data_IF_124168289063
#
_entry.id   IF_124168289063
#
_cell.length_a   1.000
_cell.length_b   1.000
_cell.length_c   1.000
_cell.angle_alpha   90.00
_cell.angle_beta   90.00
_cell.angle_gamma   90.00
#
_symmetry.space_group_name_H-M   'P 1'
#
loop_
_entity.id
_entity.type
_entity.pdbx_description
1 polymer ?
#
# COMPACT_ATOMS: atom_id res chain seq x y z
N UNK A 1 -9.45 -44.78 26.97
CA UNK A 1 -10.28 -43.99 27.55
C UNK A 1 -10.66 -42.64 26.10
N UNK A 2 -12.22 -43.16 25.90
CA UNK A 2 -12.77 -42.78 25.45
C UNK A 2 -13.39 -41.67 25.29
N UNK A 3 -13.51 -41.88 23.58
CA UNK A 3 -14.33 -40.41 22.81
C UNK A 3 -15.20 -40.43 23.12
N UNK A 4 -16.01 -39.20 23.39
CA UNK A 4 -17.63 -38.67 23.12
C UNK A 4 -17.54 -37.74 22.30
N UNK A 5 -18.19 -37.70 21.38
CA UNK A 5 -19.02 -36.67 20.55
C UNK A 5 -20.17 -36.20 20.85
N UNK A 6 -19.99 -34.79 20.95
CA UNK A 6 -21.61 -34.39 21.46
C UNK A 6 -22.69 -33.94 20.19
N UNK A 7 -23.62 -34.39 20.50
CA UNK A 7 -24.73 -33.95 19.24
C UNK A 7 -25.40 -33.24 19.19
N UNK A 8 -25.50 -32.63 17.92
CA UNK A 8 -26.64 -31.17 17.43
C UNK A 8 -27.49 -31.78 16.98
N UNK A 9 -29.23 -31.18 17.27
CA UNK A 9 -30.32 -31.68 17.38
C UNK A 9 -31.07 -31.04 16.36
N UNK A 10 -31.13 -32.04 15.04
CA UNK A 10 -31.82 -31.61 14.40
C UNK A 10 -33.62 -32.41 14.30
N UNK A 11 -34.69 -31.06 14.22
CA UNK A 11 -36.02 -31.46 14.70
C UNK A 11 -36.56 -32.14 13.54
N UNK A 12 -37.25 -33.14 13.55
CA UNK A 12 -38.20 -33.87 13.09
C UNK A 12 -39.84 -33.17 12.89
N UNK A 13 -39.76 -32.94 11.65
CA UNK A 13 -41.47 -32.77 11.74
C UNK A 13 -41.13 -34.40 10.87
N UNK A 14 -42.49 -35.13 11.20
CA UNK A 14 -43.18 -36.23 11.04
C UNK A 14 -44.50 -36.08 10.08
N UNK A 15 -44.34 -36.59 9.31
CA UNK A 15 -45.84 -36.94 8.69
C UNK A 15 -46.14 -38.40 8.03
N UNK A 16 -46.44 -39.59 8.33
CA UNK A 16 -47.11 -40.79 7.77
C UNK A 16 -48.04 -40.75 6.70
N UNK A 17 -48.14 -41.59 5.60
CA UNK A 17 -48.91 -42.61 4.99
C UNK A 17 -48.33 -43.52 4.38
N UNK A 18 -49.28 -44.40 3.92
CA UNK A 18 -48.87 -46.06 3.81
C UNK A 18 -48.82 -46.33 2.51
N UNK A 19 -47.88 -47.25 2.21
CA UNK A 19 -47.92 -48.23 1.11
C UNK A 19 -49.13 -49.17 0.52
N UNK A 20 -49.23 -48.80 -0.97
CA UNK A 20 -49.97 -49.82 -1.63
C UNK A 20 -49.27 -50.48 -2.62
N UNK A 21 -49.23 -51.95 -2.92
CA UNK A 21 -48.34 -52.37 -3.76
C UNK A 21 -49.12 -52.80 -4.96
N UNK A 22 -48.75 -54.04 -5.84
CA UNK A 22 -48.22 -53.33 -7.27
C UNK A 22 -49.51 -53.80 -8.70
N UNK A 23 -49.76 -53.52 -10.01
CA UNK A 23 -49.92 -54.10 -11.17
C UNK A 23 -49.35 -54.30 -12.24
N UNK A 24 -49.09 -54.87 -13.00
CA UNK A 24 -47.92 -55.19 -13.68
C UNK A 24 -48.83 -55.21 -15.18
N UNK A 25 -48.18 -54.79 -15.94
CA UNK A 25 -47.84 -54.75 -17.53
C UNK A 25 -47.08 -54.54 -18.65
N UNK A 26 -46.64 -55.05 -19.02
CA UNK A 26 -45.49 -55.02 -20.30
C UNK A 26 -45.73 -54.26 -21.85
N UNK A 27 -45.15 -53.50 -22.20
CA UNK A 27 -44.38 -53.46 -23.36
C UNK A 27 -43.46 -52.78 -23.91
N UNK A 28 -42.50 -53.01 -24.09
CA UNK A 28 -41.45 -52.11 -25.01
C UNK A 28 -42.05 -51.22 -25.90
N UNK A 29 -41.43 -49.83 -25.70
CA UNK A 29 -41.35 -48.82 -26.63
C UNK A 29 -40.05 -48.25 -26.35
N UNK A 30 -39.12 -48.85 -27.90
CA UNK A 30 -37.84 -48.47 -27.50
C UNK A 30 -37.44 -46.77 -27.77
N UNK A 31 -37.34 -45.69 -26.88
CA UNK A 31 -37.20 -44.17 -27.26
C UNK A 31 -35.99 -44.38 -26.82
N UNK A 32 -34.58 -43.47 -27.03
CA UNK A 32 -33.53 -42.98 -26.89
C UNK A 32 -34.17 -41.85 -26.05
N UNK A 33 -33.92 -42.39 -24.50
CA UNK A 33 -33.63 -41.58 -23.61
C UNK A 33 -31.94 -41.43 -23.10
N UNK A 34 -31.23 -40.74 -23.54
CA UNK A 34 -30.22 -40.15 -22.48
C UNK A 34 -30.91 -38.72 -21.81
N UNK A 35 -31.31 -39.59 -20.71
CA UNK A 35 -31.45 -38.46 -19.94
C UNK A 35 -30.23 -37.88 -19.06
N UNK A 36 -30.49 -37.11 -19.69
CA UNK A 36 -29.97 -35.55 -19.36
C UNK A 36 -30.72 -35.09 -18.16
N UNK A 37 -30.19 -35.62 -17.00
CA UNK A 37 -30.27 -35.10 -16.09
C UNK A 37 -30.03 -34.17 -15.87
N UNK A 38 -30.75 -33.15 -16.02
CA UNK A 38 -30.83 -31.44 -15.54
C UNK A 38 -30.39 -31.42 -14.54
N UNK A 39 -29.30 -31.47 -13.89
CA UNK A 39 -28.62 -30.96 -12.72
C UNK A 39 -28.90 -29.58 -11.95
N UNK A 40 -30.04 -30.17 -11.02
CA UNK A 40 -31.21 -29.03 -10.87
C UNK A 40 -30.84 -28.59 -9.25
N UNK A 41 -29.27 -28.62 -9.71
CA UNK A 41 -28.77 -28.14 -8.12
C UNK A 41 -28.81 -26.22 -8.02
N UNK A 42 -29.18 -25.59 -6.74
CA UNK A 42 -29.12 -24.68 -6.93
C UNK A 42 -27.51 -23.99 -7.43
N UNK A 43 -26.98 -22.75 -8.38
CA UNK A 43 -26.01 -22.22 -8.54
C UNK A 43 -26.14 -21.02 -7.78
N UNK A 44 -24.85 -21.02 -7.56
CA UNK A 44 -24.49 -19.23 -6.79
C UNK A 44 -23.20 -19.10 -7.60
N UNK A 45 -23.38 -17.94 -8.45
CA UNK A 45 -22.91 -17.06 -9.47
C UNK A 45 -22.41 -16.13 -8.65
N UNK A 46 -22.11 -15.74 -7.58
CA UNK A 46 -21.49 -14.46 -6.78
C UNK A 46 -20.49 -14.71 -5.97
N UNK A 47 -19.52 -14.07 -5.40
CA UNK A 47 -19.16 -13.64 -4.06
C UNK A 47 -19.61 -15.15 -2.83
N UNK A 48 -19.40 -15.94 -2.00
CA UNK A 48 -19.69 -16.16 -0.69
C UNK A 48 -19.63 -15.21 0.01
N UNK A 49 -20.45 -14.31 0.03
CA UNK A 49 -19.96 -12.55 1.12
C UNK A 49 -20.50 -13.36 2.43
N UNK A 50 -19.35 -13.55 3.22
CA UNK A 50 -19.66 -13.54 5.01
C UNK A 50 -20.44 -12.55 5.48
N UNK A 51 -21.81 -12.29 6.24
CA UNK A 51 -22.08 -11.70 6.38
C UNK A 51 -21.36 -10.88 7.51
N UNK A 52 -20.62 -11.53 8.03
CA UNK A 52 -20.37 -11.65 9.78
C UNK A 52 -18.61 -10.79 9.67
N UNK A 53 -18.03 -10.81 11.08
CA UNK A 53 -16.53 -10.75 10.90
C UNK A 53 -15.87 -9.73 10.06
N UNK A 54 -16.86 -8.69 9.91
CA UNK A 54 -16.15 -7.06 8.82
C UNK A 54 -15.04 -6.88 9.19
N UNK A 55 -14.48 -6.87 10.94
CA UNK A 55 -13.70 -6.04 11.80
C UNK A 55 -12.83 -6.90 11.13
N UNK A 56 -12.21 -8.11 10.55
CA UNK A 56 -11.29 -8.81 10.34
C UNK A 56 -10.49 -8.06 9.34
N UNK A 57 -11.02 -6.82 8.47
CA UNK A 57 -10.53 -6.19 7.87
C UNK A 57 -9.34 -5.19 7.69
N UNK A 58 -9.92 -4.68 9.49
CA UNK A 58 -8.98 -3.66 9.62
C UNK A 58 -8.12 -3.85 10.86
N UNK A 59 -8.79 -4.68 11.61
CA UNK A 59 -8.01 -4.75 13.06
C UNK A 59 -6.74 -5.56 12.40
N UNK A 60 -5.28 -5.32 13.24
CA UNK A 60 -4.31 -5.60 12.87
C UNK A 60 -3.83 -5.02 11.94
N UNK A 61 -3.81 -3.80 11.34
CA UNK A 61 -3.40 -3.23 9.81
C UNK A 61 -2.00 -3.49 9.83
N UNK A 62 -1.18 -3.76 11.10
CA UNK A 62 -0.04 -4.17 10.78
C UNK A 62 0.11 -5.67 9.92
N UNK A 63 -0.65 -6.32 10.37
CA UNK A 63 -0.57 -7.87 9.65
C UNK A 63 -0.66 -7.85 8.51
N UNK A 64 -1.87 -6.63 8.26
CA UNK A 64 -2.45 -6.68 6.72
C UNK A 64 -1.24 -6.32 6.03
N UNK A 65 -0.41 -5.01 6.20
CA UNK A 65 0.66 -4.04 5.76
C UNK A 65 2.04 -5.47 6.13
N UNK A 66 2.25 -6.25 6.73
CA UNK A 66 3.54 -7.01 6.16
C UNK A 66 3.20 -8.33 5.72
N UNK A 67 1.69 -8.70 5.28
CA UNK A 67 1.40 -10.13 4.45
C UNK A 67 1.67 -9.24 3.11
N UNK A 68 1.20 -8.18 2.40
CA UNK A 68 1.37 -7.75 1.68
C UNK A 68 2.21 -7.14 1.15
N UNK A 69 3.38 -6.60 1.97
CA UNK A 69 4.79 -6.44 1.63
C UNK A 69 5.69 -7.37 1.76
N UNK A 70 5.46 -8.68 2.46
CA UNK A 70 6.24 -10.27 2.21
C UNK A 70 5.62 -10.90 0.91
N UNK A 71 4.27 -10.93 0.56
CA UNK A 71 3.72 -11.21 -1.06
C UNK A 71 4.52 -10.71 -2.03
N UNK A 72 4.88 -9.36 -1.95
CA UNK A 72 5.52 -8.85 -2.88
C UNK A 72 6.90 -8.92 -3.07
N UNK A 73 7.62 -8.77 -1.79
CA UNK A 73 9.05 -9.42 -1.96
C UNK A 73 9.33 -10.69 -2.19
N UNK A 74 8.55 -11.74 -1.96
CA UNK A 74 9.12 -13.28 -1.88
C UNK A 74 8.77 -13.43 -3.67
N UNK A 75 7.89 -13.21 -4.44
CA UNK A 75 7.27 -12.33 -5.69
C UNK A 75 8.51 -11.79 -6.49
N UNK A 76 9.40 -10.95 -6.05
CA UNK A 76 10.36 -9.84 -6.66
C UNK A 76 11.33 -11.17 -6.24
N UNK A 77 11.48 -11.40 -5.21
CA UNK A 77 13.19 -12.35 -4.89
C UNK A 77 12.83 -13.85 -5.49
N UNK A 78 11.93 -14.62 -5.95
CA UNK A 78 11.72 -15.60 -7.22
C UNK A 78 12.18 -15.06 -8.14
N UNK A 79 11.60 -14.16 -8.57
CA UNK A 79 11.57 -13.72 -9.93
C UNK A 79 13.28 -13.21 -10.61
N UNK A 80 13.90 -12.26 -9.74
CA UNK A 80 15.41 -11.55 -10.35
C UNK A 80 16.36 -13.13 -9.53
N UNK A 81 16.14 -13.83 -8.53
CA UNK A 81 17.05 -15.61 -8.14
C UNK A 81 16.51 -16.33 -9.41
N UNK A 82 15.42 -16.26 -10.19
CA UNK A 82 15.59 -17.14 -11.34
C UNK A 82 16.07 -16.49 -12.69
N UNK A 83 16.26 -15.10 -12.73
CA UNK A 83 16.21 -14.36 -14.28
C UNK A 83 18.32 -14.49 -13.87
N UNK A 84 18.64 -14.34 -12.50
CA UNK A 84 20.63 -14.38 -12.18
C UNK A 84 20.60 -15.57 -12.32
N UNK A 85 20.11 -17.15 -11.64
CA UNK A 85 20.60 -18.53 -12.48
C UNK A 85 19.98 -18.63 -13.64
N UNK A 86 19.34 -17.76 -14.90
CA UNK A 86 19.69 -18.22 -16.43
C UNK A 86 20.64 -17.86 -16.44
N UNK A 87 20.64 -16.21 -16.10
CA UNK A 87 21.91 -15.53 -16.85
C UNK A 87 23.47 -15.27 -16.51
N UNK A 88 23.31 -15.61 -15.22
CA UNK A 88 24.90 -15.82 -14.99
C UNK A 88 25.61 -17.26 -14.12
N UNK A 89 24.28 -17.96 -14.20
CA UNK A 89 24.68 -19.57 -13.85
C UNK A 89 24.80 -19.47 -12.16
N UNK A 90 24.13 -18.72 -11.08
CA UNK A 90 24.01 -19.03 -9.43
C UNK A 90 22.85 -19.93 -9.27
N UNK A 91 23.36 -20.60 -8.29
CA UNK A 91 22.38 -21.45 -7.75
C UNK A 91 21.07 -20.99 -7.42
N UNK A 92 20.02 -21.23 -8.19
CA UNK A 92 18.51 -21.21 -7.25
C UNK A 92 18.19 -21.04 -6.07
N UNK A 93 18.38 -20.50 -5.28
CA UNK A 93 18.02 -20.57 -3.34
C UNK A 93 16.68 -20.88 -3.33
N UNK A 94 16.32 -22.26 -3.94
CA UNK A 94 15.15 -22.80 -3.77
C UNK A 94 14.69 -23.39 -2.15
N UNK A 95 15.49 -24.10 -1.48
CA UNK A 95 15.05 -24.23 0.18
C UNK A 95 15.12 -22.48 1.23
N UNK A 96 15.49 -21.74 0.70
CA UNK A 96 15.50 -20.09 1.56
C UNK A 96 14.17 -19.48 0.88
N UNK A 97 14.09 -19.75 -0.35
CA UNK A 97 12.31 -19.35 -0.74
C UNK A 97 11.53 -20.14 -0.22
N UNK A 98 11.17 -21.58 -0.15
CA UNK A 98 10.02 -22.65 0.27
C UNK A 98 9.99 -22.07 1.79
N UNK A 99 10.95 -22.03 2.27
CA UNK A 99 11.32 -21.49 4.41
C UNK A 99 10.27 -20.24 4.28
N UNK A 100 10.56 -19.59 3.46
CA UNK A 100 10.30 -18.23 3.94
C UNK A 100 8.68 -18.31 3.17
N UNK A 101 8.57 -18.54 1.75
CA UNK A 101 6.86 -19.00 1.64
C UNK A 101 6.35 -19.39 2.70
N UNK A 102 6.96 -21.00 3.42
CA UNK A 102 5.85 -21.50 4.59
C UNK A 102 5.73 -20.72 5.39
N UNK A 103 6.67 -19.89 5.96
CA UNK A 103 6.73 -18.91 7.18
C UNK A 103 5.12 -18.20 6.95
N UNK A 104 5.40 -16.78 5.81
CA UNK A 104 4.48 -16.42 5.01
C UNK A 104 3.02 -16.53 5.34
N UNK A 105 3.26 -17.78 4.28
CA UNK A 105 1.68 -18.81 4.60
C UNK A 105 0.82 -19.38 5.73
N UNK A 106 1.73 -19.67 6.88
CA UNK A 106 1.82 -19.84 7.87
C UNK A 106 0.91 -18.54 9.01
N UNK A 107 1.58 -17.80 8.59
CA UNK A 107 1.00 -15.84 8.98
C UNK A 107 -0.62 -16.18 8.30
N UNK A 108 -0.27 -16.49 6.98
CA UNK A 108 -1.93 -15.96 6.55
C UNK A 108 -2.95 -17.26 7.32
N UNK A 109 -3.05 -17.95 8.11
CA UNK A 109 -3.97 -18.86 9.11
C UNK A 109 -4.75 -17.88 9.12
N UNK A 110 -6.86 -18.03 9.29
CA UNK A 110 -7.68 -17.34 9.15
C UNK A 110 -7.91 -16.56 10.42
N UNK A 111 -6.90 -16.78 11.76
CA UNK A 111 -7.12 -15.98 12.92
C UNK A 111 -5.91 -15.76 12.96
N UNK A 112 -4.89 -15.26 11.97
CA UNK A 112 -3.59 -15.08 12.24
C UNK A 112 -3.89 -13.51 11.31
N UNK A 113 -4.02 -13.52 10.09
CA UNK A 113 -4.14 -12.68 9.21
C UNK A 113 -5.56 -11.53 9.51
N UNK A 114 -6.61 -12.42 9.50
CA UNK A 114 -7.45 -11.75 9.97
C UNK A 114 -7.18 -10.57 11.02
N UNK A 115 -6.36 -11.13 12.19
CA UNK A 115 -6.08 -10.19 13.43
C UNK A 115 -7.04 -10.81 14.52
N UNK A 116 -7.14 -11.96 14.84
CA UNK A 116 -8.48 -12.03 15.76
C UNK A 116 -8.13 -13.33 16.43
N UNK A 117 -6.37 -13.44 17.01
CA UNK A 117 -5.68 -14.57 18.14
C UNK A 117 -5.31 -13.72 18.69
N UNK A 118 -5.14 -14.18 19.81
CA UNK A 118 -4.36 -13.76 21.12
C UNK A 118 -2.83 -12.77 21.32
N UNK A 119 -2.33 -11.99 21.86
CA UNK A 119 -1.16 -10.91 21.95
C UNK A 119 -0.01 -11.13 21.54
N UNK A 120 0.16 -13.07 22.20
CA UNK A 120 1.58 -13.86 21.88
C UNK A 120 1.30 -14.58 20.64
N UNK A 121 0.18 -14.41 19.75
CA UNK A 121 0.42 -14.86 18.35
C UNK A 121 1.46 -14.17 17.57
N UNK A 122 0.90 -12.66 17.73
CA UNK A 122 1.20 -11.43 17.31
C UNK A 122 3.00 -11.63 17.31
N UNK A 123 3.26 -11.83 18.59
CA UNK A 123 4.67 -11.79 18.83
C UNK A 123 5.15 -12.33 18.10
N UNK A 124 5.12 -13.87 18.15
CA UNK A 124 5.81 -14.96 17.11
C UNK A 124 5.44 -14.38 15.46
N UNK A 125 4.19 -13.99 15.12
CA UNK A 125 4.25 -13.83 13.63
C UNK A 125 5.26 -12.64 13.41
N UNK A 126 5.02 -11.29 14.22
CA UNK A 126 6.24 -10.44 13.52
C UNK A 126 7.28 -10.89 13.50
N UNK A 127 7.56 -12.25 14.26
CA UNK A 127 9.32 -12.37 14.36
C UNK A 127 9.31 -13.49 12.72
N UNK A 128 8.35 -13.90 12.59
CA UNK A 128 8.39 -14.76 11.37
C UNK A 128 8.47 -13.52 9.94
N UNK A 129 7.26 -12.76 10.31
CA UNK A 129 7.42 -11.12 8.79
C UNK A 129 8.92 -10.89 8.87
N UNK A 130 9.58 -10.50 10.20
CA UNK A 130 11.06 -10.05 9.88
C UNK A 130 11.55 -10.71 9.49
N UNK A 131 11.81 -12.33 9.52
CA UNK A 131 12.99 -13.21 9.39
C UNK A 131 12.24 -13.39 7.46
N UNK A 132 10.90 -13.15 7.15
CA UNK A 132 10.64 -13.37 5.68
C UNK A 132 11.29 -11.95 5.13
N UNK A 133 11.10 -11.31 5.28
CA UNK A 133 11.64 -10.11 4.73
C UNK A 133 13.19 -10.34 4.81
N UNK A 134 14.10 -10.71 5.91
CA UNK A 134 15.50 -10.71 5.86
C UNK A 134 16.02 -11.56 4.68
N UNK A 135 15.48 -12.66 4.67
CA UNK A 135 15.55 -13.67 3.74
C UNK A 135 15.03 -12.79 2.41
N UNK A 136 14.12 -12.58 1.96
CA UNK A 136 13.85 -11.85 0.31
C UNK A 136 14.52 -10.89 -0.22
N UNK A 137 14.83 -10.07 1.08
CA UNK A 137 16.05 -8.89 0.59
C UNK A 137 17.15 -9.23 0.59
N UNK A 138 17.84 -10.56 1.09
CA UNK A 138 19.21 -11.23 1.01
C UNK A 138 19.33 -11.82 -0.59
N UNK A 139 18.21 -12.27 -0.62
CA UNK A 139 17.82 -12.84 -1.91
C UNK A 139 18.13 -12.12 -3.28
N UNK A 140 17.19 -11.17 -3.11
CA UNK A 140 17.24 -9.78 -3.99
C UNK A 140 18.49 -9.03 -4.04
N UNK A 141 19.26 -8.23 -2.89
CA UNK A 141 20.66 -8.31 -2.96
C UNK A 141 21.92 -9.32 -4.03
N UNK A 142 21.59 -10.78 -3.61
CA UNK A 142 22.43 -11.97 -4.37
C UNK A 142 22.14 -11.25 -5.94
N UNK A 143 20.81 -11.60 -6.58
CA UNK A 143 20.43 -11.60 -7.34
C UNK A 143 20.30 -10.75 -8.12
N UNK A 144 20.61 -9.61 -7.61
CA UNK A 144 21.05 -8.00 -8.27
C UNK A 144 22.45 -7.52 -8.44
N UNK A 145 23.29 -8.16 -7.55
CA UNK A 145 24.94 -8.46 -7.31
C UNK A 145 25.22 -9.25 -8.70
N UNK A 146 24.39 -10.22 -9.11
CA UNK A 146 24.75 -11.79 -10.09
C UNK A 146 24.51 -10.66 -11.24
N UNK A 147 23.27 -9.98 -11.08
CA UNK A 147 22.94 -9.65 -12.78
C UNK A 147 23.57 -8.27 -13.00
N UNK A 148 24.03 -7.40 -12.01
CA UNK A 148 24.88 -6.53 -12.35
C UNK A 148 26.35 -6.36 -12.80
N UNK A 149 27.06 -7.84 -12.65
CA UNK A 149 28.09 -7.94 -12.90
C UNK A 149 28.28 -8.58 -13.91
N UNK A 150 27.51 -9.14 -15.04
CA UNK A 150 27.37 -9.10 -16.59
C UNK A 150 26.87 -7.93 -17.27
N UNK A 151 26.59 -6.95 -16.58
CA UNK A 151 25.83 -5.72 -17.07
C UNK A 151 27.54 -4.68 -17.94
N UNK A 152 27.64 -4.55 -18.91
CA UNK A 152 28.24 -4.21 -19.72
C UNK A 152 28.24 -2.45 -19.91
N UNK A 153 28.97 -1.69 -18.65
CA UNK A 153 28.74 -0.56 -18.71
C UNK A 153 29.80 0.79 -19.64
N UNK A 154 29.28 1.41 -20.57
CA UNK A 154 30.07 2.62 -21.29
C UNK A 154 31.00 2.92 -19.99
N UNK A 155 32.46 3.77 -20.80
CA UNK A 155 32.94 4.61 -19.83
C UNK A 155 32.21 5.00 -19.32
N UNK A 156 32.51 5.90 -18.08
CA UNK A 156 31.91 6.41 -17.31
C UNK A 156 32.60 8.37 -17.27
N UNK A 157 31.05 8.82 -17.08
CA UNK A 157 31.10 10.33 -17.86
C UNK A 157 31.83 11.19 -16.87
N UNK A 158 32.21 10.66 -15.35
CA UNK A 158 33.57 11.18 -14.76
C UNK A 158 34.12 10.37 -14.04
N UNK A 159 34.97 10.71 -13.57
CA UNK A 159 36.35 9.41 -12.73
C UNK A 159 35.73 8.97 -12.07
N UNK A 160 34.76 9.75 -11.03
CA UNK A 160 34.29 9.70 -9.40
C UNK A 160 32.92 8.62 -9.68
N UNK A 161 32.43 8.77 -11.13
CA UNK A 161 31.19 8.42 -11.55
C UNK A 161 30.86 6.85 -10.77
N UNK A 162 29.84 6.81 -10.26
CA UNK A 162 29.01 5.48 -9.86
C UNK A 162 27.99 5.14 -10.13
N UNK A 163 28.21 3.63 -10.99
CA UNK A 163 26.41 3.00 -11.82
C UNK A 163 25.17 3.01 -10.69
N UNK A 164 24.53 3.49 -11.14
CA UNK A 164 23.07 2.95 -10.59
C UNK A 164 22.28 2.28 -11.16
N UNK A 165 21.64 1.25 -10.87
CA UNK A 165 21.38 0.02 -11.71
C UNK A 165 19.63 0.35 -11.19
N UNK A 166 18.55 0.60 -11.97
CA UNK A 166 17.33 0.51 -11.24
C UNK A 166 16.59 -0.39 -11.94
N UNK A 167 16.31 -1.74 -11.57
CA UNK A 167 15.40 -2.67 -11.52
C UNK A 167 13.97 -2.86 -11.72
N UNK A 168 13.21 -3.05 -12.47
CA UNK A 168 11.30 -3.05 -12.55
C UNK A 168 10.94 -4.67 -12.94
N UNK A 169 10.52 -4.68 -11.71
CA UNK A 169 9.83 -6.53 -11.66
C UNK A 169 8.18 -6.72 -12.48
N UNK A 170 7.73 -5.40 -12.56
CA UNK A 170 6.64 -5.48 -13.19
C UNK A 170 6.71 -6.12 -14.52
N UNK A 171 5.70 -6.77 -15.52
CA UNK A 171 5.54 -7.23 -16.71
C UNK A 171 5.08 -6.02 -17.36
N UNK A 172 5.32 -4.67 -17.17
CA UNK A 172 5.11 -3.39 -17.70
C UNK A 172 6.33 -2.30 -17.78
N UNK A 173 6.76 -1.75 -18.90
CA UNK A 173 7.53 -0.40 -18.81
C UNK A 173 6.88 0.50 -18.02
N UNK A 174 7.57 1.08 -17.19
CA UNK A 174 7.20 2.22 -16.00
C UNK A 174 8.37 3.35 -15.99
N UNK A 175 7.65 4.53 -15.75
CA UNK A 175 8.33 5.65 -14.81
C UNK A 175 7.93 5.74 -13.58
N UNK A 176 8.95 5.93 -12.70
CA UNK A 176 8.54 6.48 -11.27
C UNK A 176 9.92 6.78 -10.90
N UNK A 177 9.66 7.95 -9.93
CA UNK A 177 10.60 8.45 -9.09
C UNK A 177 10.73 7.49 -8.29
N UNK A 178 12.36 7.72 -7.94
CA UNK A 178 12.96 6.49 -7.49
C UNK A 178 13.81 7.85 -6.58
N UNK A 179 14.24 7.09 -5.28
CA UNK A 179 15.60 7.57 -4.17
C UNK A 179 16.53 6.78 -4.42
N UNK A 180 17.72 7.00 -4.31
CA UNK A 180 18.85 6.84 -4.32
C UNK A 180 19.58 7.06 -3.23
N UNK A 181 20.64 7.00 -2.20
CA UNK A 181 21.27 6.75 -1.34
C UNK A 181 22.22 7.56 -1.63
N UNK A 182 23.01 8.20 -1.12
CA UNK A 182 24.62 9.04 -1.32
C UNK A 182 25.36 8.54 -0.31
N UNK A 183 26.41 8.57 -1.35
CA UNK A 183 27.76 8.34 0.15
C UNK A 183 27.89 9.44 0.45
N UNK A 184 28.45 9.12 1.80
CA UNK A 184 29.01 10.37 2.43
C UNK A 184 30.10 11.31 1.20
N UNK A 185 29.81 12.83 1.29
CA UNK A 185 30.96 13.97 0.68
C UNK A 185 30.66 15.10 1.18
N UNK A 186 31.99 15.31 1.83
CA UNK A 186 32.56 16.22 2.22
C UNK A 186 32.82 17.71 1.47
N UNK A 187 32.45 17.44 0.18
CA UNK A 187 33.12 18.62 -1.05
C UNK A 187 32.48 19.25 -1.97
N UNK A 188 31.41 18.26 -2.57
CA UNK A 188 30.33 18.46 -3.93
C UNK A 188 28.38 18.00 -3.67
N UNK A 189 28.08 18.70 -4.15
CA UNK A 189 26.85 18.22 -4.59
C UNK A 189 26.82 17.64 -5.28
N UNK A 190 25.78 15.70 -4.91
CA UNK A 190 25.91 15.02 -6.24
C UNK A 190 24.98 14.87 -6.95
N UNK A 191 24.97 14.32 -8.09
CA UNK A 191 24.07 14.70 -9.80
C UNK A 191 24.09 13.20 -10.13
N UNK A 192 23.11 13.37 -10.83
CA UNK A 192 22.37 11.92 -12.33
C UNK A 192 22.57 12.51 -13.36
N UNK A 193 23.59 11.26 -14.14
CA UNK A 193 23.43 11.57 -15.25
C UNK A 193 22.60 10.17 -15.85
N UNK A 194 22.03 10.17 -17.16
CA UNK A 194 21.55 9.00 -17.67
C UNK A 194 22.94 8.25 -18.46
N UNK A 195 22.17 7.01 -19.35
CA UNK A 195 23.16 6.54 -19.13
C UNK A 195 24.20 6.83 -20.79
N UNK A 196 23.93 7.85 -21.26
CA UNK A 196 24.61 8.83 -22.41
C UNK A 196 25.64 9.73 -21.36
N UNK A 197 25.11 9.64 -20.36
CA UNK A 197 26.20 11.07 -19.67
C UNK A 197 26.20 12.26 -19.80
N UNK A 198 24.40 12.32 -20.13
CA UNK A 198 23.70 13.75 -20.21
C UNK A 198 22.96 13.88 -18.15
N UNK A 199 23.36 15.08 -18.22
CA UNK A 199 23.08 15.14 -16.51
C UNK A 199 21.13 15.29 -16.57
N UNK A 200 20.55 14.78 -15.83
CA UNK A 200 19.09 14.61 -15.47
C UNK A 200 18.89 15.33 -14.42
N UNK A 201 17.35 16.20 -14.34
CA UNK A 201 16.78 16.98 -13.12
C UNK A 201 16.88 15.54 -11.89
N UNK A 202 17.53 16.18 -10.83
CA UNK A 202 17.60 15.47 -9.64
C UNK A 202 17.43 16.52 -8.62
N UNK A 203 16.43 16.07 -7.46
CA UNK A 203 16.12 17.11 -6.01
C UNK A 203 17.15 16.04 -4.66
N UNK A 204 17.20 16.60 -3.88
CA UNK A 204 17.60 16.38 -2.62
C UNK A 204 16.52 16.29 -1.82
N UNK A 205 16.09 15.10 -1.24
CA UNK A 205 15.01 15.09 -0.16
C UNK A 205 15.51 14.93 1.28
N UNK A 206 16.91 14.91 1.90
CA UNK A 206 17.51 15.14 2.76
C UNK A 206 19.13 15.11 2.50
N UNK A 207 19.65 15.18 3.53
CA UNK A 207 21.07 14.69 3.35
C UNK A 207 22.15 13.91 2.72
N UNK A 208 21.57 12.82 2.68
CA UNK A 208 21.39 11.22 2.05
C UNK A 208 20.89 10.95 1.60
N UNK A 209 20.35 11.61 0.71
CA UNK A 209 19.19 10.72 -0.39
C UNK A 209 18.99 11.92 -1.48
N UNK A 210 18.96 11.52 -2.83
CA UNK A 210 18.75 12.05 -3.94
C UNK A 210 17.49 11.51 -4.52
N UNK A 211 16.47 12.49 -5.53
CA UNK A 211 15.58 12.12 -5.99
C UNK A 211 15.49 11.97 -6.93
N UNK A 212 15.30 10.94 -8.58
CA UNK A 212 15.51 11.21 -9.22
C UNK A 212 14.19 10.36 -10.46
N UNK A 213 13.86 11.05 -11.57
CA UNK A 213 13.04 10.29 -12.11
C UNK A 213 13.32 9.39 -13.38
N UNK A 214 13.26 7.91 -13.05
CA UNK A 214 13.54 6.60 -13.60
C UNK A 214 12.61 6.63 -14.54
N UNK A 215 12.97 6.93 -15.85
CA UNK A 215 12.07 7.02 -16.77
C UNK A 215 11.69 5.97 -17.81
N UNK A 216 11.02 4.77 -18.24
CA UNK A 216 11.08 3.87 -19.18
C UNK A 216 11.95 3.09 -19.05
N UNK A 217 11.72 2.11 -17.27
CA UNK A 217 12.24 1.40 -16.97
C UNK A 217 11.30 0.28 -17.64
N UNK A 218 12.23 -0.80 -19.06
CA UNK A 218 11.71 -1.91 -19.03
C UNK A 218 11.06 -2.99 -18.60
N UNK A 219 9.94 -3.72 -19.20
CA UNK A 219 9.46 -5.08 -17.88
C UNK A 219 10.31 -5.66 -17.59
N UNK A 220 10.58 -6.44 -16.30
CA UNK A 220 10.84 -7.63 -16.15
C UNK A 220 12.77 -6.91 -16.23
N UNK A 221 13.04 -5.80 -16.24
CA UNK A 221 14.06 -5.02 -17.20
C UNK A 221 14.99 -4.19 -16.21
N UNK A 222 15.92 -3.36 -16.61
CA UNK A 222 16.67 -2.29 -15.86
C UNK A 222 17.07 -0.94 -16.96
N UNK A 223 17.34 -0.11 -15.97
CA UNK A 223 18.36 0.89 -16.60
C UNK A 223 19.26 1.38 -16.01
N UNK A 224 20.80 1.70 -16.18
CA UNK A 224 21.47 2.42 -15.88
C UNK A 224 21.65 4.11 -15.74
N UNK A 225 22.04 4.55 -14.62
CA UNK A 225 22.16 5.82 -14.49
C UNK A 225 23.55 5.61 -14.06
N UNK A 226 24.34 7.21 -13.43
CA UNK A 226 25.73 7.68 -13.23
C UNK A 226 24.90 8.57 -11.94
N UNK A 227 25.99 8.30 -10.56
CA UNK A 227 26.17 9.20 -9.53
C UNK A 227 27.07 9.67 -10.22
N UNK A 228 27.08 11.08 -9.94
CA UNK A 228 29.06 11.74 -9.96
C UNK A 228 28.52 13.17 -8.92
N UNK A 229 29.88 13.51 -8.52
CA UNK A 229 29.76 14.84 -7.91
C UNK A 229 29.61 15.85 -8.91
N UNK A 230 29.31 17.10 -8.37
CA UNK A 230 29.23 18.22 -8.91
C UNK A 230 30.67 19.20 -9.96
N UNK A 231 31.58 19.04 -11.22
CA UNK A 231 32.38 19.54 -11.66
C UNK A 231 31.74 21.32 -11.26
N UNK A 232 32.88 21.79 -10.70
CA UNK A 232 33.11 23.15 -10.79
C UNK A 232 33.78 23.67 -11.68
N UNK A 233 32.22 24.39 -12.15
CA UNK A 233 32.75 25.24 -13.87
C UNK A 233 33.93 26.30 -12.98
N UNK A 234 34.83 26.29 -13.43
CA UNK A 234 35.92 27.83 -12.82
C UNK A 234 35.20 29.13 -13.45
N UNK A 235 34.82 29.94 -13.09
CA UNK A 235 34.09 31.04 -12.75
C UNK A 235 34.49 32.03 -11.43
N UNK A 236 35.22 33.40 -11.94
CA UNK A 236 36.51 33.97 -11.01
C UNK A 236 35.76 34.33 -9.69
N UNK A 237 36.46 34.43 -8.23
CA UNK A 237 36.32 34.78 -7.34
C UNK A 237 36.24 35.74 -7.18
N UNK A 238 35.17 36.76 -6.66
CA UNK A 238 35.07 38.16 -5.92
C UNK A 238 34.46 37.44 -4.26
N UNK A 239 35.44 37.20 -3.15
CA UNK A 239 34.91 37.08 -2.21
C UNK A 239 34.26 38.02 -1.69
N UNK A 240 33.81 37.79 0.11
CA UNK A 240 33.06 38.38 0.86
C UNK A 240 33.38 37.61 2.51
N UNK A 241 34.16 38.06 3.33
CA UNK A 241 34.18 37.53 4.07
C UNK A 241 33.31 37.96 5.37
N UNK A 242 33.12 37.25 6.58
CA UNK A 242 32.49 37.56 7.96
C UNK A 242 31.73 36.43 8.18
N UNK A 243 31.31 35.98 9.60
CA UNK A 243 32.48 36.06 10.68
C UNK A 243 31.87 35.08 11.92
N UNK A 244 32.59 35.15 12.63
CA UNK A 244 32.87 33.83 13.28
C UNK A 244 32.17 34.20 15.17
N UNK A 245 31.20 32.90 15.33
CA UNK A 245 30.41 33.40 16.63
C UNK A 245 30.06 31.88 17.27
N UNK A 246 30.91 31.56 18.46
CA UNK A 246 30.82 30.86 19.25
C UNK A 246 29.72 30.55 19.98
N UNK A 247 29.24 29.97 20.77
CA UNK A 247 28.23 29.10 21.79
C UNK A 247 28.60 28.02 21.84
N UNK A 248 28.48 27.58 23.10
CA UNK A 248 28.08 26.42 23.59
C UNK A 248 27.28 26.03 24.30
N UNK A 249 26.88 24.61 24.54
CA UNK A 249 25.68 23.71 25.37
C UNK A 249 24.05 23.72 25.47
N UNK A 250 23.82 22.64 25.47
CA UNK A 250 23.27 21.58 26.18
C UNK A 250 22.28 21.07 25.77
N UNK A 251 22.65 19.75 26.55
CA UNK A 251 21.56 18.90 26.27
C UNK A 251 20.24 18.29 27.18
N UNK A 252 19.08 18.50 26.02
CA UNK A 252 18.18 17.84 26.99
C UNK A 252 17.33 17.07 25.96
N UNK A 253 17.05 15.70 26.79
CA UNK A 253 16.08 14.28 25.94
C UNK A 253 14.67 14.36 25.72
N UNK A 254 14.68 13.09 24.84
CA UNK A 254 13.15 13.35 24.55
C UNK A 254 12.49 14.49 23.23
N UNK A 255 12.46 14.01 22.31
CA UNK A 255 11.54 14.74 21.66
C UNK A 255 11.31 14.20 19.66
N UNK A 256 10.16 14.40 19.23
CA UNK A 256 9.82 13.59 17.79
C UNK A 256 10.84 15.10 17.42
N UNK A 257 11.59 14.26 16.10
CA UNK A 257 11.82 16.16 15.37
C UNK A 257 11.27 16.33 14.64
N UNK A 258 10.68 17.19 14.70
CA UNK A 258 10.17 18.68 14.11
C UNK A 258 11.00 19.69 13.01
N UNK A 259 12.06 19.67 12.10
CA UNK A 259 12.70 20.08 11.38
C UNK A 259 12.06 21.36 11.15
N UNK A 260 12.79 22.74 11.37
CA UNK A 260 12.54 24.07 11.62
C UNK A 260 13.07 24.61 10.13
N UNK A 261 12.60 24.33 9.51
CA UNK A 261 12.52 24.88 8.09
C UNK A 261 11.22 26.43 8.18
N UNK A 262 12.46 27.81 8.27
CA UNK A 262 11.56 29.06 8.33
C UNK A 262 11.43 28.94 6.76
N UNK A 263 9.72 29.21 6.57
CA UNK A 263 9.58 29.33 5.01
C UNK A 263 8.68 31.22 4.82
N UNK A 264 9.06 31.83 4.16
CA UNK A 264 8.84 33.21 4.58
C UNK A 264 6.89 33.01 4.35
N UNK A 265 6.24 34.26 5.11
CA UNK A 265 5.01 34.18 5.45
C UNK A 265 4.27 35.11 4.18
N UNK A 266 4.22 34.17 2.88
CA UNK A 266 3.06 35.01 2.38
C UNK A 266 1.96 34.35 2.21
N UNK A 267 1.31 34.42 2.09
CA UNK A 267 -0.80 33.71 1.98
C UNK A 267 -0.37 32.07 2.01
N UNK A 268 0.00 31.46 2.75
CA UNK A 268 0.29 29.83 2.67
C UNK A 268 -0.28 29.65 1.22
N UNK A 269 0.64 29.41 0.23
CA UNK A 269 -0.20 28.54 -1.07
C UNK A 269 -0.18 27.13 -0.80
N UNK A 270 -1.01 26.70 0.23
CA UNK A 270 -1.54 25.32 0.21
C UNK A 270 -1.60 23.93 -1.22
N UNK A 271 -1.11 24.73 -2.29
CA UNK A 271 -1.69 23.89 -3.37
C UNK A 271 -0.60 23.11 -3.60
N UNK A 272 -0.80 21.98 -4.27
CA UNK A 272 0.52 21.69 -5.03
C UNK A 272 0.02 21.15 -6.44
N UNK A 273 0.65 21.38 -7.77
CA UNK A 273 0.29 21.47 -8.84
C UNK A 273 0.69 21.16 -9.79
N UNK A 274 1.23 19.44 -11.00
CA UNK A 274 1.70 19.21 -11.62
C UNK A 274 0.79 19.18 -13.16
N UNK A 275 1.25 19.13 -14.21
CA UNK A 275 0.44 18.92 -15.70
C UNK A 275 -0.79 18.00 -15.76
N UNK A 276 -0.96 17.40 -14.65
CA UNK A 276 -2.24 16.16 -14.51
C UNK A 276 -3.18 17.16 -13.54
N UNK A 277 -2.60 17.12 -12.54
CA UNK A 277 -3.40 17.63 -11.18
C UNK A 277 -2.87 18.75 -10.75
N UNK A 278 -4.04 19.62 -10.32
CA UNK A 278 -4.35 20.79 -9.04
C UNK A 278 -4.88 20.48 -7.97
N UNK A 279 -4.53 20.40 -6.83
CA UNK A 279 -4.58 19.86 -5.28
C UNK A 279 -4.83 21.23 -4.62
N UNK A 280 -5.53 21.32 -3.80
CA UNK A 280 -5.61 22.38 -2.58
C UNK A 280 -6.05 21.68 -1.78
N UNK A 281 -5.17 22.00 -0.47
CA UNK A 281 -5.63 21.82 1.31
C UNK A 281 -6.21 22.60 1.67
N UNK A 282 -7.16 22.72 2.46
CA UNK A 282 -7.69 23.87 3.24
C UNK A 282 -6.72 24.08 4.64
N UNK A 283 -6.44 25.15 4.56
CA UNK A 283 -5.23 25.88 5.22
C UNK A 283 -6.01 25.41 6.91
N UNK A 284 -6.84 25.33 6.89
CA UNK A 284 -8.06 25.09 8.56
C UNK A 284 -7.70 23.87 8.99
N UNK A 285 -8.74 23.07 8.12
CA UNK A 285 -8.19 21.78 8.66
C UNK A 285 -7.46 20.55 7.83
N UNK A 286 -6.97 21.13 6.79
CA UNK A 286 -5.85 20.23 6.23
C UNK A 286 -6.25 19.23 5.65
N UNK A 287 -7.63 19.25 5.20
CA UNK A 287 -8.33 18.13 3.96
C UNK A 287 -8.23 18.37 2.80
N UNK A 288 -8.06 18.11 1.68
CA UNK A 288 -8.48 18.05 0.48
C UNK A 288 -9.86 19.23 0.40
N UNK A 289 -9.28 20.36 -0.11
CA UNK A 289 -10.51 21.15 -0.55
C UNK A 289 -10.88 21.07 -1.85
N UNK A 290 -10.09 20.95 -2.97
CA UNK A 290 -10.31 20.35 -4.16
C UNK A 290 -8.90 19.59 -4.69
N UNK A 291 -9.18 18.81 -5.73
CA UNK A 291 -8.58 17.86 -6.80
C UNK A 291 -9.04 18.27 -8.00
N UNK A 292 -8.62 19.04 -8.55
CA UNK A 292 -8.84 19.54 -9.75
C UNK A 292 -7.88 18.53 -11.09
N UNK A 293 -8.81 17.58 -11.46
CA UNK A 293 -8.22 17.00 -12.92
C UNK A 293 -7.88 17.66 -14.17
N UNK A 294 -6.98 18.34 -14.66
CA UNK A 294 -6.35 18.80 -15.60
C UNK A 294 -6.82 18.76 -16.35
N UNK A 295 -6.41 17.03 -16.91
CA UNK A 295 -6.39 16.29 -18.51
C UNK A 295 -8.46 16.18 -19.03
N UNK A 296 -8.76 15.87 -17.69
CA UNK A 296 -10.63 16.14 -17.72
C UNK A 296 -11.07 17.16 -17.33
N UNK A 297 -10.65 17.96 -17.31
CA UNK A 297 -10.93 19.84 -16.59
C UNK A 297 -12.13 19.35 -16.21
N UNK A 298 -12.06 18.51 -14.89
CA UNK A 298 -13.27 18.60 -14.12
C UNK A 298 -12.54 18.37 -12.49
N UNK A 299 -13.52 19.06 -11.72
CA UNK A 299 -13.20 18.81 -10.04
C UNK A 299 -13.40 17.44 -9.34
N UNK A 300 -12.61 16.48 -9.13
CA UNK A 300 -12.71 15.10 -8.43
C UNK A 300 -14.13 15.15 -7.35
N UNK A 301 -13.45 15.52 -6.39
CA UNK A 301 -14.01 15.73 -4.98
C UNK A 301 -15.53 16.55 -4.99
N UNK A 302 -16.56 16.53 -4.56
CA UNK A 302 -18.06 17.06 -4.34
C UNK A 302 -17.64 17.84 -2.59
N UNK A 303 -16.76 17.49 -1.89
CA UNK A 303 -16.41 18.01 -0.84
C UNK A 303 -15.08 17.85 -0.26
N UNK A 304 -14.68 18.30 0.86
CA UNK A 304 -13.59 17.87 1.90
C UNK A 304 -13.15 16.48 1.76
N UNK A 305 -12.21 15.71 0.87
CA UNK A 305 -11.49 14.83 0.31
C UNK A 305 -10.36 14.55 2.04
N UNK A 306 -10.28 13.20 1.97
CA UNK A 306 -9.02 12.71 2.86
C UNK A 306 -9.63 13.19 4.63
N UNK A 307 -11.20 13.62 4.54
CA UNK A 307 -11.74 13.48 5.74
C UNK A 307 -10.81 12.33 6.78
N UNK A 308 -10.41 12.36 7.68
CA UNK A 308 -10.54 11.58 8.51
C UNK A 308 -11.66 11.44 9.49
N UNK A 309 -12.57 10.46 9.81
CA UNK A 309 -13.72 10.49 10.28
C UNK A 309 -13.90 9.24 11.72
N UNK A 310 -13.76 9.43 12.93
CA UNK A 310 -13.98 8.70 14.16
C UNK A 310 -15.15 8.64 14.36
N UNK A 311 -15.25 7.25 14.94
CA UNK A 311 -16.29 6.80 15.14
C UNK A 311 -15.93 5.95 16.84
N UNK A 312 -17.15 5.90 17.34
CA UNK A 312 -17.21 4.36 18.65
C UNK A 312 -17.33 3.44 18.10
N UNK A 313 -16.28 2.42 18.13
CA UNK A 313 -16.54 0.88 17.92
C UNK A 313 -16.61 0.25 19.16
N UNK A 314 -17.72 -0.19 20.17
CA UNK A 314 -17.59 -0.70 21.26
C UNK A 314 -18.95 -1.18 21.29
N UNK A 315 -19.32 -2.44 21.84
CA UNK A 315 -20.17 -2.81 22.20
C UNK A 315 -21.05 -4.41 21.20
N UNK A 316 -20.33 -4.71 20.47
CA UNK A 316 -20.21 -6.09 19.69
C UNK A 316 -19.74 -7.11 20.82
N UNK A 317 -20.47 -8.41 20.13
CA UNK A 317 -19.26 -9.58 20.35
C UNK A 317 -18.37 -9.68 19.71
N UNK A 318 -17.44 -10.47 20.32
CA UNK A 318 -16.41 -10.32 19.63
C UNK A 318 -15.54 -9.11 18.74
N UNK A 319 -14.91 -8.41 19.62
CA UNK A 319 -14.24 -7.37 19.23
C UNK A 319 -13.44 -7.40 18.37
N UNK A 320 -12.76 -7.69 17.94
CA UNK A 320 -11.51 -8.99 17.26
C UNK A 320 -12.21 -8.74 15.66
N UNK A 321 -13.41 -9.70 15.63
CA UNK A 321 -13.48 -9.89 14.48
C UNK A 321 -15.34 -8.88 13.74
N UNK A 322 -15.91 -8.40 14.78
CA UNK A 322 -16.41 -7.21 14.39
C UNK A 322 -16.43 -5.63 14.59
N UNK A 323 -16.97 -5.09 13.61
CA UNK A 323 -17.21 -3.64 13.82
C UNK A 323 -18.81 -3.32 14.55
N UNK A 324 -18.92 -2.24 15.07
CA UNK A 324 -20.41 -2.24 15.70
C UNK A 324 -20.99 -1.81 14.46
N UNK A 325 -22.04 -2.77 14.09
CA UNK A 325 -22.89 -2.22 13.28
C UNK A 325 -24.10 -0.82 13.15
N UNK A 326 -23.84 -0.25 14.38
CA UNK A 326 -24.22 0.83 14.29
C UNK A 326 -23.23 2.13 14.36
N UNK A 327 -21.66 2.27 14.82
CA UNK A 327 -21.16 2.76 15.26
C UNK A 327 -20.99 4.35 14.07
N UNK A 328 -21.96 4.16 12.64
CA UNK A 328 -21.92 5.66 12.47
C UNK A 328 -23.00 6.77 13.25
N UNK A 329 -23.77 5.97 13.96
CA UNK A 329 -24.69 6.47 15.21
C UNK A 329 -23.89 7.23 16.13
N UNK A 330 -22.39 6.89 16.61
CA UNK A 330 -21.67 7.52 17.21
C UNK A 330 -20.45 8.20 16.96
N UNK A 331 -20.34 8.97 16.00
CA UNK A 331 -18.96 9.85 15.51
C UNK A 331 -18.55 10.77 16.85
N UNK A 332 -17.13 10.59 16.42
CA UNK A 332 -16.52 11.23 17.67
C UNK A 332 -16.16 12.86 17.10
N UNK A 333 -15.73 13.40 18.28
CA UNK A 333 -15.45 14.95 17.20
C UNK A 333 -13.97 14.89 15.95
N UNK A 334 -14.31 15.79 15.34
CA UNK A 334 -13.62 15.86 13.94
C UNK A 334 -12.02 16.08 14.64
N UNK A 335 -11.10 15.93 13.98
CA UNK A 335 -9.74 15.70 13.95
C UNK A 335 -9.35 17.07 14.13
N UNK A 336 -8.34 17.61 15.26
CA UNK A 336 -7.54 19.02 14.82
C UNK A 336 -6.94 19.03 14.91
N UNK A 337 -6.59 20.44 13.97
CA UNK A 337 -5.31 20.77 12.58
C UNK A 337 -4.36 21.27 13.63
N UNK A 338 -3.00 20.46 13.96
CA UNK A 338 -1.75 20.96 14.15
C UNK A 338 -0.98 21.92 13.78
N UNK A 339 -0.74 21.30 12.27
CA UNK A 339 0.56 22.11 11.19
C UNK A 339 0.26 21.46 9.93
N UNK A 340 0.66 22.27 9.35
CA UNK A 340 0.63 22.26 7.85
C UNK A 340 2.02 22.88 7.35
N UNK A 341 2.95 22.00 6.70
CA UNK A 341 4.88 22.47 6.30
C UNK A 341 4.47 22.20 4.85
N UNK A 342 5.77 22.52 4.45
CA UNK A 342 6.67 21.87 3.37
C UNK A 342 7.61 21.28 3.73
N UNK A 343 7.16 19.93 3.43
CA UNK A 343 8.30 19.22 3.89
C UNK A 343 9.54 18.73 2.72
N UNK A 344 8.85 19.02 1.32
CA UNK A 344 9.73 19.01 -0.32
C UNK A 344 8.34 20.15 -1.18
N UNK A 345 9.60 21.21 -1.81
CA UNK A 345 8.68 22.04 -2.94
C UNK A 345 9.78 21.68 -3.66
N UNK A 346 10.39 20.56 -4.57
CA UNK A 346 11.49 20.43 -5.85
C UNK A 346 10.74 20.77 -6.92
N UNK A 347 11.52 20.51 -8.11
CA UNK A 347 10.96 20.37 -9.26
C UNK A 347 10.96 18.81 -9.72
N UNK A 348 10.84 17.82 -8.90
CA UNK A 348 10.25 16.79 -9.30
C UNK A 348 9.23 16.33 -8.15
N UNK A 349 8.80 16.39 -7.55
CA UNK A 349 8.36 16.35 -6.20
C UNK A 349 7.73 17.26 -5.02
N UNK A 350 6.67 17.82 -5.17
CA UNK A 350 5.83 18.33 -3.99
C UNK A 350 5.47 17.48 -2.87
N UNK A 351 5.76 18.01 -1.55
CA UNK A 351 5.22 17.04 -0.29
C UNK A 351 4.93 18.38 0.96
N UNK A 352 3.53 18.50 0.76
CA UNK A 352 3.38 18.78 1.94
C UNK A 352 2.63 17.96 3.13
N UNK A 353 2.96 18.18 4.64
CA UNK A 353 2.62 17.27 5.69
C UNK A 353 1.87 18.41 6.20
N UNK A 354 0.62 17.19 6.41
CA UNK A 354 -0.33 17.52 7.44
C UNK A 354 -0.41 16.84 8.74
N UNK A 355 -0.06 17.70 9.74
CA UNK A 355 -0.27 16.75 11.14
C UNK A 355 -1.85 17.29 12.18
N UNK A 356 -2.67 15.78 12.50
CA UNK A 356 -3.49 16.41 12.86
C UNK A 356 -3.94 15.56 14.31
N UNK A 357 -4.52 15.69 15.05
CA UNK A 357 -4.88 15.02 16.44
C UNK A 357 -6.37 14.80 16.14
N UNK A 358 -6.47 13.48 17.12
CA UNK A 358 -7.79 13.12 17.01
C UNK A 358 -7.79 12.28 18.50
N UNK A 359 -8.39 13.21 19.73
CA UNK A 359 -8.18 12.61 20.87
C UNK A 359 -6.58 12.49 21.46
N UNK A 360 -6.53 11.37 22.22
CA UNK A 360 -5.04 11.19 22.04
C UNK A 360 -3.89 10.84 20.86
N UNK A 361 -4.77 10.45 20.11
CA UNK A 361 -3.89 10.19 18.68
C UNK A 361 -3.07 10.85 17.89
N UNK A 362 -2.41 10.75 17.46
CA UNK A 362 -1.31 12.02 16.42
C UNK A 362 -1.47 11.23 14.92
N UNK A 363 -1.57 11.94 13.87
CA UNK A 363 -2.09 11.41 12.53
C UNK A 363 -0.56 12.27 12.07
N UNK A 364 -0.07 12.39 11.49
CA UNK A 364 1.23 13.19 10.28
C UNK A 364 0.75 12.18 8.86
N UNK A 365 0.01 13.16 7.68
CA UNK A 365 0.08 12.60 6.51
C UNK A 365 0.57 13.62 5.64
N UNK A 366 1.34 13.00 4.54
CA UNK A 366 2.22 13.47 4.02
C UNK A 366 1.34 13.80 1.96
N UNK A 367 0.58 14.57 1.69
CA UNK A 367 0.60 14.69 0.59
C UNK A 367 1.41 15.02 -0.76
N UNK A 368 1.48 14.02 -1.30
CA UNK A 368 2.67 14.06 -1.87
C UNK A 368 2.22 13.70 -3.85
N UNK A 369 3.14 14.83 -4.52
CA UNK A 369 2.54 15.08 -6.22
C UNK A 369 3.60 15.00 -6.81
N UNK A 370 4.26 14.15 -7.09
CA UNK A 370 5.17 13.99 -8.43
C UNK A 370 4.66 14.78 -9.72
N UNK A 371 5.77 14.99 -10.62
CA UNK A 371 5.78 16.08 -11.68
C UNK A 371 5.44 14.95 -12.76
N UNK A 372 5.58 13.81 -12.59
CA UNK A 372 5.41 12.44 -13.91
C UNK A 372 4.18 11.64 -13.09
N UNK A 373 3.58 11.65 -12.43
CA UNK A 373 2.74 11.16 -11.79
C UNK A 373 0.48 11.80 -11.84
N UNK A 374 -0.06 11.30 -12.71
CA UNK A 374 -1.59 11.78 -12.69
C UNK A 374 -2.30 11.24 -11.10
N UNK A 375 -1.86 10.87 -9.99
CA UNK A 375 -1.65 10.25 -8.94
C UNK A 375 -1.24 11.50 -7.46
N UNK A 376 -2.10 11.69 -6.27
CA UNK A 376 -1.48 12.18 -5.34
C UNK A 376 -1.99 11.32 -4.76
N UNK A 377 -0.23 10.59 -3.78
CA UNK A 377 -0.49 9.68 -3.14
C UNK A 377 -0.63 10.54 -1.56
N UNK A 378 -1.02 10.02 -0.62
CA UNK A 378 -1.02 10.44 0.90
C UNK A 378 -0.34 9.40 1.47
N UNK A 379 0.58 9.40 2.42
CA UNK A 379 0.91 8.53 3.35
C UNK A 379 1.10 8.97 4.78
N UNK A 380 1.07 8.23 5.34
CA UNK A 380 0.19 8.33 6.63
C UNK A 380 0.61 7.81 7.69
N UNK A 381 1.28 8.56 8.86
CA UNK A 381 1.61 7.68 10.16
C UNK A 381 0.81 8.24 11.05
N UNK A 382 0.59 7.08 12.26
CA UNK A 382 -0.52 7.31 13.38
C UNK A 382 0.32 6.86 14.32
N UNK A 383 0.41 7.85 15.15
CA UNK A 383 0.62 7.30 16.73
C UNK A 383 -0.89 7.45 17.53
N UNK A 384 -0.88 6.10 17.19
CA UNK A 384 -2.63 5.46 17.88
C UNK A 384 -2.76 5.21 19.06
N UNK A 385 -3.30 5.84 19.66
CA UNK A 385 -3.59 5.95 21.00
C UNK A 385 -5.09 5.77 21.94
N UNK A 386 -5.73 5.93 20.97
CA UNK A 386 -7.61 5.32 20.83
C UNK A 386 -7.53 3.66 21.54
N UNK A 387 -8.79 3.84 22.09
CA UNK A 387 -9.55 2.11 22.40
C UNK A 387 -10.92 2.58 21.78
N UNK A 388 -11.56 0.93 21.61
CA UNK A 388 -12.47 0.98 20.46
C UNK A 388 -12.88 2.27 19.83
N UNK A 389 -12.28 2.56 19.10
CA UNK A 389 -12.41 3.67 17.67
C UNK A 389 -11.71 3.28 16.35
N UNK A 390 -12.76 3.39 15.72
CA UNK A 390 -12.75 3.20 14.06
C UNK A 390 -12.03 4.59 13.51
N UNK A 391 -11.75 4.25 12.56
CA UNK A 391 -10.76 5.66 11.75
C UNK A 391 -11.11 5.23 10.30
N UNK A 392 -11.82 5.79 9.66
CA UNK A 392 -11.94 5.96 8.25
C UNK A 392 -11.16 7.53 7.58
N UNK A 393 -10.39 7.11 5.97
CA UNK A 393 -10.69 8.64 5.17
C UNK A 393 -11.63 8.49 4.46
N UNK A 394 -12.39 9.23 4.40
CA UNK A 394 -13.30 9.85 3.17
C UNK A 394 -12.61 10.67 2.33
N UNK A 395 -13.46 10.44 0.87
CA UNK A 395 -13.31 11.10 -0.26
C UNK A 395 -14.60 11.32 -1.11
N UNK A 396 -15.22 12.64 -0.59
CA UNK A 396 -16.65 12.26 -1.74
C UNK A 396 -16.05 12.56 -2.69
N UNK A 397 -16.66 11.55 -3.53
CA UNK A 397 -16.06 11.86 -5.51
C UNK A 397 -17.54 12.53 -5.78
N UNK A 398 -17.29 13.86 -6.86
CA UNK A 398 -18.21 14.30 -8.10
C UNK A 398 -18.41 13.20 -8.77
N UNK A 399 -18.70 12.38 -8.22
CA UNK A 399 -18.94 11.40 -9.46
C UNK A 399 -20.17 10.39 -9.49
N UNK A 400 -20.87 9.91 -9.86
CA UNK A 400 -22.02 9.29 -9.56
C UNK A 400 -22.15 7.92 -10.77
N UNK A 401 -22.12 6.67 -10.25
CA UNK A 401 -22.44 5.35 -10.89
C UNK A 401 -22.98 4.60 -9.89
N UNK A 402 -23.34 3.33 -10.72
CA UNK A 402 -24.28 2.11 -10.35
C UNK A 402 -23.57 1.05 -9.15
N UNK A 403 -22.28 1.03 -9.46
CA UNK A 403 -21.06 -0.03 -9.29
C UNK A 403 -19.82 0.56 -9.32
N UNK A 404 -19.55 0.68 -7.58
CA UNK A 404 -17.93 0.35 -7.57
C UNK A 404 -17.50 -1.34 -8.19
N UNK A 405 -16.18 -0.89 -8.93
CA UNK A 405 -15.47 -2.42 -8.67
C UNK A 405 -14.10 -2.61 -7.89
N UNK A 406 -14.10 -3.45 -7.07
CA UNK A 406 -12.93 -3.96 -6.32
C UNK A 406 -11.93 -5.04 -6.58
N UNK A 407 -10.66 -5.10 -6.99
CA UNK A 407 -9.68 -6.13 -7.30
C UNK A 407 -10.19 -6.82 -6.13
N UNK A 408 -9.96 -8.11 -6.77
CA UNK A 408 -10.15 -9.36 -5.73
C UNK A 408 -8.82 -10.14 -6.06
N UNK A 409 -8.60 -11.51 -5.52
CA UNK A 409 -7.78 -12.65 -5.94
C UNK A 409 -7.93 -12.77 -7.66
N UNK A 410 -6.70 -12.63 -8.43
CA UNK A 410 -6.76 -12.59 -9.82
C UNK A 410 -7.87 -12.05 -10.31
N UNK A 411 -8.65 -11.62 -9.72
CA UNK A 411 -10.01 -10.59 -10.79
C UNK A 411 -10.62 -9.31 -10.13
N UNK A 412 -11.00 -8.84 -10.53
CA UNK A 412 -12.00 -7.95 -10.39
C UNK A 412 -13.99 -8.09 -9.51
N UNK A 413 -14.22 -7.60 -8.81
CA UNK A 413 -15.84 -7.87 -8.33
C UNK A 413 -16.58 -6.21 -8.07
N UNK A 414 -17.79 -5.92 -9.35
CA UNK A 414 -18.95 -5.06 -8.96
C UNK A 414 -19.57 -5.62 -7.47
N UNK A 415 -19.87 -4.46 -7.09
CA UNK A 415 -20.85 -4.12 -6.32
C UNK A 415 -21.57 -3.16 -6.21
N UNK A 416 -22.43 -2.67 -5.96
CA UNK A 416 -23.60 -1.87 -5.97
C UNK A 416 -23.39 -0.76 -4.93
N UNK A 417 -23.52 0.68 -5.78
CA UNK A 417 -23.66 2.09 -4.62
C UNK A 417 -24.51 2.54 -3.98
N UNK A 418 -25.77 1.78 -4.63
CA UNK A 418 -26.57 2.14 -4.03
C UNK A 418 -27.59 0.98 -3.70
N UNK A 419 -26.89 -0.01 -2.64
CA UNK A 419 -28.12 -0.85 -2.31
C UNK A 419 -29.31 -1.16 -1.79
N UNK A 420 -30.30 -2.24 -2.18
CA UNK A 420 -31.84 -1.94 -2.69
C UNK A 420 -31.88 -3.39 -1.86
N UNK A 421 -31.44 -4.13 -1.44
CA UNK A 421 -31.38 -5.25 -1.26
C UNK A 421 -31.11 -5.50 0.32
N UNK A 422 -31.43 -6.56 1.42
CA UNK A 422 -30.77 -6.51 2.72
C UNK A 422 -29.54 -7.96 1.97
N UNK A 423 -29.47 -8.32 1.06
CA UNK A 423 -27.62 -9.14 0.88
C UNK A 423 -27.08 -7.68 0.19
N UNK A 424 -27.07 -6.97 -1.00
CA UNK A 424 -26.81 -5.96 -1.15
C UNK A 424 -26.12 -4.82 0.11
N UNK A 425 -26.94 -4.45 1.07
CA UNK A 425 -26.81 -3.77 2.52
C UNK A 425 -25.49 -4.59 3.35
N UNK A 426 -25.54 -5.77 3.37
CA UNK A 426 -25.11 -6.39 3.83
C UNK A 426 -23.34 -6.18 3.43
N UNK A 427 -23.10 -5.82 2.12
CA UNK A 427 -21.98 -5.81 1.98
C UNK A 427 -21.19 -4.19 1.74
N UNK A 428 -21.92 -3.57 2.39
CA UNK A 428 -21.11 -1.64 2.59
C UNK A 428 -19.97 -1.47 2.97
N UNK A 429 -19.33 -2.98 3.62
CA UNK A 429 -17.94 -3.43 4.68
C UNK A 429 -17.13 -3.89 3.34
N UNK A 430 -16.40 -3.42 2.77
CA UNK A 430 -16.07 -3.76 1.85
C UNK A 430 -14.56 -4.49 2.16
N UNK A 431 -14.04 -5.60 0.87
CA UNK A 431 -12.09 -5.31 1.00
C UNK A 431 -11.63 -5.22 -0.26
N UNK A 432 -10.75 -4.07 -0.42
CA UNK A 432 -10.06 -3.85 -1.42
C UNK A 432 -9.04 -4.92 -0.66
N UNK A 433 -8.49 -5.97 -0.99
CA UNK A 433 -7.50 -6.77 -0.90
C UNK A 433 -6.34 -6.12 -1.04
N UNK A 434 -5.61 -4.83 -1.25
CA UNK A 434 -4.53 -3.70 -1.61
C UNK A 434 -3.79 -3.15 -1.10
N UNK A 435 -4.75 -2.46 0.37
CA UNK A 435 -3.87 -1.68 0.73
C UNK A 435 -2.62 -1.66 1.85
#
# INVERSE_FOLDING_TARGET
MTNSPFPIPFAKHGEQSEAKQPTTNNKQQTTNNQQQTTNNNPIWNDELYLEFHRGCYTTHADQKFWNRRCEGLLYQAELFASLATITTGITYPQQQLEAAWKKMLFNQFHDILPGTSIPEVFVDANKAWQEVEQVGLGILQESFSAIASKISLPPPPQSDAQPIIIFNPLNWQRSELVTVSLPKSDEKPWVIYDFSGEKIPSQPTDESKLLLLAKEIPSVGYRVFWLCQEETRGGGVEGDKGDKGDKEDKEDNSQFPIPNSQFPNNQQQTTLENQFLRVVVDPHTGDLSSVFDKIQQREILSGSGNQLQAFQDKGQYWDAWNIDPNYEQYPLPPTQLQTIQWIDKGPLCHRLRVVRQLGKSLFSQDYILSVASPLLKIATTVDWQESHVLVKAAFPLNLVANYATYEIACGAIQRPTQPQTPVEQAKQQTTNDDD
#
